data_IF_583417115160
#
_entry.id   IF_583417115160
#
_cell.length_a   1.000
_cell.length_b   1.000
_cell.length_c   1.000
_cell.angle_alpha   90.00
_cell.angle_beta   90.00
_cell.angle_gamma   90.00
#
_symmetry.space_group_name_H-M   'P 1'
#
loop_
_entity.id
_entity.type
_entity.pdbx_description
1 polymer ?
#
# COMPACT_ATOMS: atom_id res chain seq x y z
N UNK A 1 1.66 -13.23 10.26
CA UNK A 1 1.13 -12.28 10.02
C UNK A 1 1.78 -11.11 8.53
N UNK A 2 0.78 -11.12 7.26
CA UNK A 2 1.80 -10.40 6.56
C UNK A 2 1.35 -8.67 6.67
N UNK A 3 1.64 -7.88 8.04
CA UNK A 3 0.70 -6.85 8.66
C UNK A 3 2.14 -6.22 8.00
N UNK A 4 2.24 -5.16 6.99
CA UNK A 4 2.80 -3.72 6.93
C UNK A 4 1.88 -3.10 8.45
N UNK A 5 2.79 -2.88 9.25
CA UNK A 5 2.54 -2.94 10.86
C UNK A 5 1.23 -2.51 11.25
N UNK A 6 0.08 -3.23 11.72
CA UNK A 6 -1.18 -3.17 12.21
C UNK A 6 -0.85 -3.70 13.83
N UNK A 7 -1.71 -2.51 14.37
CA UNK A 7 -1.83 -2.40 16.30
C UNK A 7 -2.77 -3.85 16.09
N UNK A 8 -2.81 -4.64 15.55
CA UNK A 8 -3.83 -5.62 15.44
C UNK A 8 -3.52 -7.23 16.00
N UNK A 9 -4.01 -7.28 16.76
CA UNK A 9 -3.57 -9.21 17.39
C UNK A 9 -3.82 -9.79 17.00
N UNK A 10 -5.57 -9.64 16.12
CA UNK A 10 -5.92 -10.62 15.14
C UNK A 10 -5.45 -10.88 13.74
N UNK A 11 -5.41 -11.97 13.30
CA UNK A 11 -4.74 -12.51 12.70
C UNK A 11 -5.66 -13.07 11.18
N UNK A 12 -6.97 -12.54 10.93
CA UNK A 12 -8.00 -12.43 10.23
C UNK A 12 -7.83 -11.51 8.72
N UNK A 13 -7.83 -11.85 7.73
CA UNK A 13 -7.89 -11.71 6.45
C UNK A 13 -8.44 -10.23 6.18
N UNK A 14 -9.34 -9.90 7.06
CA UNK A 14 -9.99 -8.48 7.34
C UNK A 14 -9.43 -7.41 8.30
N UNK A 15 -8.33 -7.53 9.45
CA UNK A 15 -7.34 -6.93 9.79
C UNK A 15 -6.29 -7.01 9.21
N UNK A 16 -5.24 -6.08 9.64
CA UNK A 16 -3.43 -5.79 8.98
C UNK A 16 -4.04 -5.09 7.43
N UNK A 17 -2.51 -5.09 6.98
CA UNK A 17 -2.36 -4.34 5.82
C UNK A 17 -1.55 -5.09 5.01
N UNK A 18 -2.21 -5.84 3.43
CA UNK A 18 -1.20 -6.47 2.73
C UNK A 18 -0.60 -5.75 1.29
N UNK A 19 -0.35 -6.08 0.73
CA UNK A 19 0.32 -5.47 -0.56
C UNK A 19 -1.17 -5.08 -1.45
N UNK A 20 -2.30 -5.94 -1.25
CA UNK A 20 -3.21 -6.27 -2.35
C UNK A 20 -4.17 -4.31 -1.36
N UNK A 21 -4.41 -4.60 -0.17
CA UNK A 21 -4.95 -3.47 1.02
C UNK A 21 -4.36 -2.27 0.52
N UNK A 22 -3.15 -2.07 0.28
CA UNK A 22 -1.78 -0.73 0.36
C UNK A 22 -1.80 -0.49 -0.87
N UNK A 23 -2.08 -1.10 -2.09
CA UNK A 23 -2.19 -0.48 -3.66
C UNK A 23 -3.07 -0.26 -3.38
N UNK A 24 -4.82 -0.65 -2.91
CA UNK A 24 -5.88 0.19 -3.08
C UNK A 24 -6.20 1.02 -2.66
N UNK A 25 -5.77 1.40 -1.09
CA UNK A 25 -5.13 2.49 -0.66
C UNK A 25 -4.91 3.29 -0.89
N UNK A 26 -3.13 3.07 -1.60
CA UNK A 26 -2.57 4.61 -2.26
C UNK A 26 -3.07 4.77 -3.82
N UNK A 27 -3.97 4.29 -3.97
CA UNK A 27 -4.46 4.33 -5.60
C UNK A 27 -5.34 5.38 -4.93
N UNK A 28 -6.27 5.48 -3.90
CA UNK A 28 -7.06 6.65 -3.59
C UNK A 28 -6.69 8.24 -3.55
N UNK A 29 -4.92 7.57 -3.13
CA UNK A 29 -4.43 9.83 -3.55
C UNK A 29 -4.20 9.94 -4.70
N UNK A 30 -3.55 8.30 -5.70
CA UNK A 30 -3.66 8.45 -7.31
C UNK A 30 -4.94 9.64 -8.54
N UNK A 31 -5.76 9.24 -7.24
CA UNK A 31 -6.79 9.26 -8.02
C UNK A 31 -8.02 10.07 -7.38
N UNK A 32 -7.02 11.37 -6.50
CA UNK A 32 -8.10 12.63 -6.15
C UNK A 32 -9.06 11.83 -4.85
N UNK A 33 -8.99 10.83 -4.46
CA UNK A 33 -9.19 10.77 -3.01
C UNK A 33 -10.39 9.08 -3.08
N UNK A 34 -10.41 8.64 -4.18
CA UNK A 34 -11.64 7.47 -4.70
C UNK A 34 -10.72 6.36 -4.49
N UNK A 35 -11.41 5.57 -3.24
CA UNK A 35 -10.68 4.65 -2.77
C UNK A 35 -11.97 3.24 -3.69
N UNK A 36 -11.02 2.43 -4.71
CA UNK A 36 -12.22 1.15 -5.23
C UNK A 36 -11.78 -0.16 -4.56
N UNK A 37 -12.60 -0.62 -4.41
CA UNK A 37 -12.23 -2.17 -3.92
C UNK A 37 -11.42 -2.53 -4.69
N UNK A 38 -10.20 -4.11 -4.42
CA UNK A 38 -9.82 -4.29 -5.59
C UNK A 38 -10.45 -5.37 -6.10
N UNK A 39 -10.71 -5.61 -7.11
CA UNK A 39 -11.19 -6.46 -8.25
C UNK A 39 -10.55 -6.99 -9.19
N UNK A 40 -10.96 -8.30 -8.94
CA UNK A 40 -9.79 -9.48 -9.88
C UNK A 40 -10.62 -9.83 -11.13
N UNK A 41 -11.98 -9.50 -11.34
CA UNK A 41 -13.05 -9.90 -12.41
C UNK A 41 -14.21 -8.93 -12.84
N UNK A 42 -14.42 -8.78 -13.74
CA UNK A 42 -15.30 -7.92 -14.25
C UNK A 42 -16.42 -8.29 -15.09
N UNK A 43 -16.48 -9.58 -15.60
CA UNK A 43 -17.71 -10.37 -16.10
C UNK A 43 -17.33 -11.67 -15.82
N UNK A 44 -18.39 -12.93 -15.61
CA UNK A 44 -18.18 -14.27 -15.84
C UNK A 44 -20.16 -14.47 -16.97
N UNK A 45 -19.24 -15.30 -18.05
CA UNK A 45 -20.48 -16.03 -18.67
C UNK A 45 -20.67 -17.54 -18.13
N UNK A 46 -21.56 -18.06 -17.92
CA UNK A 46 -21.97 -19.04 -17.15
C UNK A 46 -22.54 -20.41 -18.75
N UNK A 47 -22.18 -21.42 -18.53
CA UNK A 47 -22.50 -22.56 -19.73
C UNK A 47 -23.99 -22.31 -20.13
N UNK A 48 -24.90 -21.62 -19.24
CA UNK A 48 -26.23 -21.54 -20.14
C UNK A 48 -26.31 -20.05 -21.01
N UNK A 49 -25.24 -19.53 -21.36
CA UNK A 49 -25.17 -18.42 -21.95
C UNK A 49 -25.33 -16.90 -20.79
N UNK A 50 -25.70 -17.03 -20.29
CA UNK A 50 -26.16 -16.06 -19.08
C UNK A 50 -24.39 -15.24 -18.44
N UNK A 51 -25.13 -13.91 -18.42
CA UNK A 51 -24.13 -13.17 -18.08
C UNK A 51 -24.02 -12.24 -16.64
N UNK A 52 -22.69 -12.28 -16.14
CA UNK A 52 -22.94 -11.73 -14.86
C UNK A 52 -21.63 -10.47 -15.12
N UNK A 53 -22.06 -9.44 -14.44
CA UNK A 53 -20.89 -8.10 -14.64
C UNK A 53 -20.86 -7.72 -13.66
N UNK A 54 -19.39 -7.31 -12.69
CA UNK A 54 -18.86 -7.30 -11.32
C UNK A 54 -18.55 -5.68 -11.76
N UNK A 55 -19.01 -4.09 -11.29
CA UNK A 55 -18.07 -3.18 -10.87
C UNK A 55 -17.79 -2.58 -9.92
N UNK A 56 -17.06 -1.86 -9.64
CA UNK A 56 -16.72 -0.96 -8.56
C UNK A 56 -16.79 0.64 -8.61
N UNK A 57 -17.86 1.18 -7.98
CA UNK A 57 -18.61 2.61 -8.06
C UNK A 57 -17.66 3.55 -7.69
N UNK A 58 -16.84 2.92 -6.30
CA UNK A 58 -15.78 3.69 -5.83
C UNK A 58 -16.54 4.07 -4.67
N UNK A 59 -15.84 4.79 -3.41
CA UNK A 59 -16.76 5.31 -2.87
C UNK A 59 -14.85 6.38 -1.87
N UNK A 60 -15.66 8.04 -1.67
CA UNK A 60 -14.63 8.48 -1.49
C UNK A 60 -14.34 8.73 0.06
N UNK A 61 -12.44 8.43 0.19
CA UNK A 61 -12.35 8.18 0.88
C UNK A 61 -11.86 9.78 1.73
N UNK A 62 -11.78 10.24 0.83
CA UNK A 62 -11.21 11.80 1.36
C UNK A 62 -10.79 12.97 0.31
N UNK A 63 -10.83 13.87 0.83
CA UNK A 63 -11.17 15.22 -0.01
C UNK A 63 -10.06 15.12 -1.14
N UNK A 64 -10.01 15.72 -2.37
CA UNK A 64 -9.22 15.86 -3.68
C UNK A 64 -8.00 16.80 -3.12
N UNK A 65 -8.25 17.65 -2.03
CA UNK A 65 -7.06 18.77 -1.82
C UNK A 65 -6.18 17.42 -0.76
N UNK A 66 -7.06 16.61 0.50
CA UNK A 66 -6.33 16.27 0.68
C UNK A 66 -4.98 15.24 -0.04
N UNK A 67 -5.62 14.16 -0.92
CA UNK A 67 -5.46 13.34 -1.65
C UNK A 67 -4.04 14.47 -2.20
N UNK A 68 -4.22 15.96 -2.92
CA UNK A 68 -2.96 16.32 -3.59
C UNK A 68 -1.78 16.83 -2.79
N UNK A 69 -2.16 17.52 -1.30
CA UNK A 69 -1.48 17.57 -0.14
C UNK A 69 -0.31 16.15 -0.17
N UNK A 70 -1.38 14.90 0.18
CA UNK A 70 -0.11 13.87 0.79
C UNK A 70 0.48 13.53 -0.88
N UNK A 71 -0.27 13.30 -1.78
CA UNK A 71 0.81 13.45 -3.22
C UNK A 71 2.14 13.97 -3.26
N UNK A 72 1.98 15.28 -3.24
CA UNK A 72 2.80 16.58 -3.06
C UNK A 72 4.21 16.16 -1.78
N UNK A 73 3.58 16.09 -0.36
CA UNK A 73 4.12 15.78 0.61
C UNK A 73 5.11 14.37 0.35
N UNK A 74 4.32 13.43 -0.34
CA UNK A 74 5.37 11.67 -0.65
C UNK A 74 5.93 11.96 -1.78
N UNK A 75 6.26 12.76 -3.13
CA UNK A 75 6.99 13.22 -3.69
C UNK A 75 8.30 13.36 -3.35
N UNK A 76 7.90 14.00 -2.15
CA UNK A 76 9.81 14.38 -1.34
C UNK A 76 10.23 13.38 -0.50
N UNK A 77 9.65 11.87 0.18
CA UNK A 77 10.12 10.73 0.46
C UNK A 77 11.15 10.31 -0.94
N UNK A 78 10.62 10.41 -2.40
CA UNK A 78 11.49 10.08 -3.27
C UNK A 78 12.47 10.50 -3.82
N UNK A 79 12.14 12.36 -3.67
CA UNK A 79 13.07 13.45 -4.25
C UNK A 79 14.54 13.37 -3.30
N UNK A 80 14.00 13.33 -1.26
CA UNK A 80 15.02 13.41 -0.74
C UNK A 80 15.08 12.74 0.96
N UNK A 81 13.99 11.49 1.25
CA UNK A 81 13.40 11.13 1.79
C UNK A 81 14.40 9.59 1.99
N UNK A 82 13.36 8.73 2.22
CA UNK A 82 13.89 7.16 2.73
C UNK A 82 13.76 6.50 1.47
N UNK A 83 12.64 6.68 0.51
CA UNK A 83 12.16 6.07 -0.84
C UNK A 83 12.84 6.69 -2.15
N UNK A 84 13.96 7.10 -1.97
CA UNK A 84 15.50 8.15 -2.67
C UNK A 84 15.79 6.97 -3.72
N UNK A 85 16.23 5.64 -3.32
CA UNK A 85 15.93 4.55 -4.74
C UNK A 85 15.36 3.75 -5.40
N UNK A 86 13.86 4.39 -5.22
CA UNK A 86 12.88 4.71 -6.30
C UNK A 86 12.72 4.96 -6.83
N UNK A 87 13.44 6.39 -6.93
CA UNK A 87 13.59 7.43 -7.73
C UNK A 87 13.57 7.17 -9.27
N UNK A 88 12.46 8.17 -9.89
CA UNK A 88 12.72 8.12 -11.66
C UNK A 88 12.27 9.67 -11.63
N UNK A 89 13.86 10.47 -12.37
CA UNK A 89 13.81 11.61 -12.26
C UNK A 89 12.55 12.35 -13.84
N UNK A 90 12.43 11.21 -14.57
CA UNK A 90 11.13 11.32 -15.64
C UNK A 90 10.07 10.96 -15.63
N UNK A 91 9.60 10.41 -14.09
CA UNK A 91 8.20 9.87 -14.01
C UNK A 91 7.58 10.73 -13.01
N UNK A 92 6.52 11.44 -12.82
CA UNK A 92 5.67 11.82 -11.79
C UNK A 92 4.61 10.87 -11.16
N UNK A 93 5.70 10.63 -9.83
CA UNK A 93 5.38 9.34 -9.26
C UNK A 93 5.33 9.79 -7.41
N UNK A 94 4.53 9.27 -6.41
CA UNK A 94 4.34 9.45 -4.95
C UNK A 94 5.53 8.12 -4.20
N UNK A 95 5.38 7.82 -2.92
CA UNK A 95 5.55 6.34 -2.24
C UNK A 95 5.81 7.18 -1.50
N UNK A 96 6.16 6.28 -0.38
CA UNK A 96 6.42 5.89 1.35
C UNK A 96 7.05 4.60 1.44
N UNK A 97 8.10 4.26 2.01
CA UNK A 97 8.85 3.19 2.71
C UNK A 97 8.23 2.64 4.07
N UNK A 98 8.38 1.76 4.89
CA UNK A 98 7.80 1.32 5.96
C UNK A 98 8.89 -0.15 6.05
N UNK A 99 9.45 0.50 6.95
CA UNK A 99 10.61 -0.94 7.86
C UNK A 99 9.78 -1.07 9.39
N UNK A 100 9.89 -2.77 9.75
CA UNK A 100 9.63 -3.20 10.42
C UNK A 100 10.65 -3.27 11.37
N UNK A 101 10.17 -3.27 12.88
CA UNK A 101 11.33 -3.81 14.25
C UNK A 101 10.90 -5.22 14.89
N UNK A 102 12.22 -5.83 15.23
CA UNK A 102 12.28 -7.25 16.33
C UNK A 102 11.54 -6.50 17.65
N UNK A 103 11.15 -7.20 18.24
CA UNK A 103 10.80 -7.27 19.96
C UNK A 103 12.21 -7.14 20.32
N UNK A 104 12.65 -6.88 21.72
CA UNK A 104 13.87 -7.02 22.22
C UNK A 104 14.04 -8.44 22.80
N UNK A 105 13.23 -9.67 22.91
CA UNK A 105 13.13 -10.61 23.52
C UNK A 105 14.10 -11.58 21.77
N UNK A 106 13.45 -11.51 20.76
CA UNK A 106 13.98 -11.70 19.31
C UNK A 106 15.17 -10.83 18.86
N UNK A 107 15.66 -10.05 19.12
CA UNK A 107 16.96 -9.51 19.05
C UNK A 107 17.73 -10.39 19.96
N UNK A 108 17.76 -10.26 21.29
CA UNK A 108 18.67 -11.24 22.10
C UNK A 108 18.50 -12.41 21.91
N UNK A 109 17.56 -13.52 21.37
CA UNK A 109 17.52 -14.51 21.42
C UNK A 109 17.87 -15.14 19.76
N UNK A 110 17.37 -14.69 18.88
CA UNK A 110 17.98 -14.80 17.49
C UNK A 110 18.49 -13.65 16.59
N UNK A 111 18.51 -12.86 17.04
CA UNK A 111 19.55 -11.85 16.08
C UNK A 111 21.21 -12.40 16.29
N UNK A 112 22.15 -12.30 15.42
CA UNK A 112 23.21 -12.57 15.90
C UNK A 112 24.21 -11.24 15.36
N UNK A 113 23.84 -10.61 14.14
CA UNK A 113 23.71 -9.34 13.85
C UNK A 113 23.80 -8.24 14.85
N UNK A 114 25.38 -7.13 14.53
CA UNK A 114 25.23 -5.85 15.29
C UNK A 114 24.92 -4.98 14.67
N UNK A 115 24.88 -5.04 13.59
CA UNK A 115 24.53 -3.91 12.20
C UNK A 115 22.88 -3.81 12.40
N UNK A 116 22.53 -2.93 11.36
CA UNK A 116 20.74 -2.47 11.09
C UNK A 116 20.54 -3.89 10.62
N UNK A 117 19.04 -4.27 10.84
CA UNK A 117 18.30 -5.86 10.63
C UNK A 117 16.82 -4.61 11.45
N UNK A 118 15.86 -5.25 10.15
CA UNK A 118 14.52 -5.54 10.40
C UNK A 118 13.54 -6.84 9.36
N UNK A 119 13.04 -7.36 9.96
CA UNK A 119 12.13 -8.23 9.61
C UNK A 119 11.58 -8.24 8.57
N UNK A 120 11.23 -6.75 7.87
CA UNK A 120 10.01 -6.34 7.02
C UNK A 120 10.42 -5.15 6.35
N UNK A 121 11.10 -5.09 4.65
CA UNK A 121 11.03 -4.25 4.29
C UNK A 121 10.22 -3.62 3.12
N UNK A 122 9.60 -2.56 3.36
CA UNK A 122 8.41 -2.64 2.12
C UNK A 122 8.65 -0.86 1.60
N UNK A 123 7.76 -0.84 0.29
CA UNK A 123 7.22 0.25 -0.36
C UNK A 123 6.53 0.46 -0.78
N UNK A 124 5.50 1.49 -1.09
CA UNK A 124 4.25 1.47 -1.46
C UNK A 124 4.15 2.91 -2.36
N UNK A 125 4.44 2.75 -3.27
CA UNK A 125 4.22 3.82 -4.58
C UNK A 125 3.19 3.67 -5.23
N UNK A 126 3.14 5.43 -6.35
CA UNK A 126 1.95 5.08 -7.32
C UNK A 126 2.36 6.21 -8.35
N UNK A 127 1.67 6.14 -9.36
CA UNK A 127 1.90 7.22 -10.25
C UNK A 127 0.50 8.18 -10.78
N UNK A 128 0.25 8.52 -11.31
CA UNK A 128 -1.19 9.31 -11.75
C UNK A 128 -1.70 8.36 -12.52
N UNK A 129 -3.66 8.21 -12.50
CA UNK A 129 -4.18 7.73 -13.20
C UNK A 129 -4.35 8.43 -14.53
#
# INVERSE_FOLDING_TARGET
ANAISSNTTESNKQYGASSEKMAAAYAAFANGGIYHKPMYINKVVFSDGSEKEFSDAGTRAMKETTAYMMTEMMKTVLAYGTGRGAYLPWLAQAGKTGTSNYTDDEIEKHIKNTGYVAPDETFVGYTRK
#
